data_IF_816308672630
#
_entry.id   IF_816308672630
#
_cell.length_a   1.000
_cell.length_b   1.000
_cell.length_c   1.000
_cell.angle_alpha   90.00
_cell.angle_beta   90.00
_cell.angle_gamma   90.00
#
_symmetry.space_group_name_H-M   'P 1'
#
loop_
_entity.id
_entity.type
_entity.pdbx_description
1 polymer ?
#
# COMPACT_ATOMS: atom_id res chain seq x y z
N UNK A 1 -8.88 -45.34 17.53
CA UNK A 1 -9.67 -44.19 17.39
C UNK A 1 -8.92 -43.11 18.54
N UNK A 2 -8.92 -41.72 18.29
CA UNK A 2 -9.11 -41.07 17.17
C UNK A 2 -9.01 -39.87 16.92
N UNK A 3 -8.48 -38.60 16.47
CA UNK A 3 -8.08 -37.48 16.23
C UNK A 3 -8.96 -36.39 16.87
N UNK A 4 -9.66 -36.84 18.08
CA UNK A 4 -10.96 -35.56 18.59
C UNK A 4 -10.34 -35.34 20.06
N UNK A 5 -9.65 -35.25 20.40
CA UNK A 5 -9.11 -34.85 21.67
C UNK A 5 -8.53 -33.26 21.29
N UNK A 6 -8.97 -32.18 20.52
CA UNK A 6 -8.81 -31.23 20.70
C UNK A 6 -10.59 -30.53 21.19
N UNK A 7 -10.51 -30.63 22.17
CA UNK A 7 -11.53 -28.93 23.12
C UNK A 7 -11.27 -27.61 22.29
N UNK A 8 -11.81 -27.39 21.79
CA UNK A 8 -11.98 -25.55 21.45
C UNK A 8 -12.15 -25.13 22.40
N UNK A 9 -10.87 -24.95 23.48
CA UNK A 9 -10.41 -23.67 24.39
C UNK A 9 -10.74 -22.40 24.13
N UNK A 10 -11.82 -21.77 24.65
CA UNK A 10 -12.47 -20.57 24.49
C UNK A 10 -11.52 -19.98 25.28
N UNK A 11 -10.35 -19.61 24.96
CA UNK A 11 -9.00 -18.37 25.59
C UNK A 11 -9.86 -17.03 25.72
N UNK A 12 -10.53 -17.11 26.57
CA UNK A 12 -10.86 -15.58 27.22
C UNK A 12 -9.04 -15.17 28.10
N UNK A 13 -8.45 -14.75 27.39
CA UNK A 13 -7.46 -14.05 27.76
C UNK A 13 -7.39 -12.33 27.30
N UNK A 14 -6.89 -11.15 27.98
CA UNK A 14 -7.34 -10.03 28.23
C UNK A 14 -7.55 -9.21 26.54
N UNK A 15 -7.01 -9.84 25.21
CA UNK A 15 -7.50 -9.24 24.19
C UNK A 15 -8.85 -9.51 24.20
N UNK A 16 -9.27 -8.35 24.18
CA UNK A 16 -10.62 -8.09 23.65
C UNK A 16 -11.74 -8.31 22.66
N UNK A 17 -12.02 -9.43 22.11
CA UNK A 17 -12.67 -9.83 21.14
C UNK A 17 -13.52 -9.05 20.78
N UNK A 18 -13.44 -7.72 19.49
CA UNK A 18 -14.12 -7.05 19.16
C UNK A 18 -15.61 -7.46 17.91
N UNK A 19 -16.47 -7.65 18.39
CA UNK A 19 -17.62 -7.98 17.57
C UNK A 19 -17.81 -7.19 16.78
N UNK A 20 -18.18 -7.49 15.42
CA UNK A 20 -18.62 -6.65 13.97
C UNK A 20 -20.03 -6.61 14.60
N UNK A 21 -20.99 -5.19 14.60
CA UNK A 21 -22.33 -5.21 14.67
C UNK A 21 -23.45 -6.24 13.87
N UNK A 22 -24.41 -6.97 14.30
CA UNK A 22 -24.93 -7.61 14.02
C UNK A 22 -25.68 -6.95 12.47
N UNK A 23 -26.07 -7.37 11.72
CA UNK A 23 -26.74 -7.73 10.51
C UNK A 23 -28.02 -8.35 10.46
N UNK A 24 -29.34 -7.99 10.75
CA UNK A 24 -30.41 -8.43 10.66
C UNK A 24 -31.52 -7.98 9.21
N UNK A 25 -31.05 -9.51 8.54
CA UNK A 25 -32.07 -8.93 7.16
C UNK A 25 -33.35 -10.20 7.27
N UNK A 26 -34.65 -9.32 7.09
CA UNK A 26 -35.36 -10.01 6.56
C UNK A 26 -36.22 -10.15 5.39
N UNK A 27 -36.29 -11.90 4.85
CA UNK A 27 -36.61 -11.82 3.61
C UNK A 27 -38.24 -12.29 3.33
N UNK A 28 -38.78 -11.51 2.64
CA UNK A 28 -40.18 -12.22 2.60
C UNK A 28 -40.03 -12.52 1.15
N UNK A 29 -40.86 -14.01 1.23
CA UNK A 29 -41.60 -14.84 0.06
C UNK A 29 -42.73 -14.31 -0.77
N UNK A 30 -43.19 -14.61 -1.59
CA UNK A 30 -44.61 -14.73 -2.35
C UNK A 30 -44.92 -15.85 -2.11
N UNK A 31 -44.31 -16.91 -1.98
CA UNK A 31 -44.93 -18.09 -1.18
C UNK A 31 -44.71 -18.94 0.06
N UNK A 32 -45.09 -19.51 0.84
CA UNK A 32 -45.59 -19.92 2.02
C UNK A 32 -44.48 -20.89 2.34
N UNK A 33 -43.77 -20.01 2.55
CA UNK A 33 -42.07 -20.77 2.95
C UNK A 33 -41.99 -19.55 4.27
N UNK A 34 -41.62 -20.27 5.64
CA UNK A 34 -40.80 -19.32 6.72
C UNK A 34 -40.04 -18.58 6.18
N UNK A 35 -39.73 -17.35 6.50
CA UNK A 35 -38.05 -16.95 6.80
C UNK A 35 -37.59 -17.10 6.99
N UNK A 36 -35.88 -17.61 6.47
CA UNK A 36 -34.68 -17.91 7.03
C UNK A 36 -34.62 -16.38 7.23
N UNK A 37 -34.29 -16.78 8.73
CA UNK A 37 -33.04 -15.42 9.53
C UNK A 37 -32.15 -15.58 8.80
N UNK A 38 -31.06 -15.32 8.04
CA UNK A 38 -30.14 -14.53 7.96
C UNK A 38 -29.17 -14.50 9.03
N UNK A 39 -28.57 -15.05 10.18
CA UNK A 39 -27.79 -14.32 11.39
C UNK A 39 -26.60 -13.93 10.72
N UNK A 40 -26.00 -13.16 10.10
CA UNK A 40 -24.56 -12.41 10.16
C UNK A 40 -23.80 -12.73 11.74
N UNK A 41 -23.29 -13.39 11.95
CA UNK A 41 -22.14 -13.93 12.99
C UNK A 41 -21.22 -12.62 12.95
N UNK A 42 -21.08 -12.04 14.01
CA UNK A 42 -19.80 -11.13 14.12
C UNK A 42 -18.51 -11.93 13.95
N UNK A 43 -17.88 -11.70 13.16
CA UNK A 43 -16.49 -12.18 12.87
C UNK A 43 -15.85 -11.05 13.54
N UNK A 44 -14.94 -11.57 14.73
CA UNK A 44 -14.39 -10.68 15.13
C UNK A 44 -13.22 -9.87 14.25
N UNK A 45 -13.09 -8.29 14.59
CA UNK A 45 -12.31 -7.87 13.52
C UNK A 45 -10.82 -8.06 13.65
N UNK A 46 -10.51 -8.63 14.85
CA UNK A 46 -8.80 -8.67 14.83
C UNK A 46 -8.62 -10.45 14.21
N UNK A 47 -9.53 -11.57 13.16
CA UNK A 47 -9.14 -12.33 12.96
C UNK A 47 -9.45 -12.50 11.46
N UNK A 48 -9.21 -10.97 11.00
CA UNK A 48 -8.96 -10.78 9.31
C UNK A 48 -7.32 -11.45 9.13
N UNK A 49 -6.75 -10.82 9.25
CA UNK A 49 -5.06 -11.77 9.37
C UNK A 49 -5.41 -12.76 9.46
N UNK A 50 -5.60 -13.89 10.38
CA UNK A 50 -6.29 -15.38 10.12
C UNK A 50 -6.88 -15.95 8.79
N UNK A 51 -8.08 -14.89 8.03
CA UNK A 51 -8.35 -14.91 7.32
C UNK A 51 -7.31 -15.32 5.75
N UNK A 52 -6.65 -13.92 5.90
CA UNK A 52 -5.86 -13.47 4.90
C UNK A 52 -4.98 -14.58 4.88
N UNK A 53 -3.94 -15.22 5.99
CA UNK A 53 -3.12 -15.78 5.55
C UNK A 53 -3.80 -17.55 5.40
N UNK A 54 -5.26 -17.53 5.29
CA UNK A 54 -5.71 -18.83 4.88
C UNK A 54 -5.99 -18.70 3.26
N UNK A 55 -5.85 -17.60 2.81
CA UNK A 55 -5.76 -17.29 1.50
C UNK A 55 -4.64 -17.22 0.59
N UNK A 56 -3.79 -17.24 2.06
CA UNK A 56 -1.85 -17.10 1.28
C UNK A 56 -1.71 -15.45 0.61
N UNK A 57 -2.47 -14.72 1.71
CA UNK A 57 -2.12 -13.62 1.57
C UNK A 57 -1.15 -13.07 3.30
N UNK A 58 -0.09 -13.46 2.62
CA UNK A 58 0.76 -13.39 3.87
C UNK A 58 1.34 -11.82 3.74
N UNK A 59 1.36 -11.42 3.19
CA UNK A 59 1.38 -9.66 3.42
C UNK A 59 0.71 -9.16 3.74
N UNK A 60 -0.61 -9.24 3.06
CA UNK A 60 -1.75 -8.14 3.75
C UNK A 60 -1.50 -8.45 4.96
N UNK A 61 -1.72 -9.96 5.71
CA UNK A 61 -2.00 -10.46 6.87
C UNK A 61 -1.09 -10.18 7.72
N UNK A 62 0.33 -9.49 7.49
CA UNK A 62 1.21 -8.93 8.46
C UNK A 62 1.24 -7.36 8.52
N UNK A 63 1.07 -6.77 7.44
CA UNK A 63 0.15 -5.34 7.12
C UNK A 63 -0.48 -5.61 8.52
N UNK A 64 -2.00 -5.67 8.14
CA UNK A 64 -3.43 -5.82 9.18
C UNK A 64 -2.85 -6.60 10.54
N UNK A 65 -1.68 -7.24 10.77
CA UNK A 65 -1.32 -7.61 12.40
C UNK A 65 -0.89 -6.42 12.94
N UNK A 66 -0.21 -5.93 12.01
CA UNK A 66 1.14 -4.92 12.73
C UNK A 66 0.00 -4.03 13.01
N UNK A 67 -0.98 -3.41 12.28
CA UNK A 67 -1.84 -2.52 12.52
C UNK A 67 -3.27 -2.63 13.68
N UNK A 68 -3.25 -3.66 14.29
CA UNK A 68 -3.60 -4.42 15.37
C UNK A 68 -2.87 -4.26 16.27
N UNK A 69 -1.79 -4.31 16.34
CA UNK A 69 -0.51 -4.43 17.72
C UNK A 69 -0.03 -2.81 17.61
N UNK A 70 -0.32 -2.21 17.13
CA UNK A 70 0.23 -1.10 17.10
C UNK A 70 -0.62 0.06 18.03
N UNK A 71 -0.10 1.32 18.86
CA UNK A 71 -0.99 2.15 19.77
C UNK A 71 -1.38 2.23 18.61
N UNK A 72 -3.23 3.23 19.09
CA UNK A 72 -3.74 3.71 18.77
C UNK A 72 -3.06 5.05 18.40
N UNK A 73 -3.45 5.13 16.76
CA UNK A 73 -2.88 6.42 16.14
C UNK A 73 -3.60 6.84 14.99
N UNK A 74 -4.26 7.60 14.25
CA UNK A 74 -4.69 8.48 13.07
C UNK A 74 -3.73 9.12 12.52
N UNK A 75 -3.61 8.48 11.02
CA UNK A 75 -3.21 9.20 10.42
C UNK A 75 -3.54 10.22 9.87
N UNK A 76 -2.89 11.66 9.83
CA UNK A 76 -3.45 12.45 9.76
C UNK A 76 -4.09 13.01 8.23
N UNK A 77 -5.05 13.26 8.16
CA UNK A 77 -5.74 13.43 6.59
C UNK A 77 -4.69 14.10 5.34
N UNK A 78 -4.12 15.22 6.47
CA UNK A 78 -3.26 15.68 5.24
C UNK A 78 -2.21 15.29 4.60
N UNK A 79 -2.00 14.04 5.47
CA UNK A 79 -0.87 13.58 4.73
C UNK A 79 -1.50 12.19 3.83
N UNK A 80 -2.89 12.50 2.94
CA UNK A 80 -3.18 12.28 1.51
C UNK A 80 -3.43 13.49 0.32
N UNK A 81 -2.66 14.44 0.49
CA UNK A 81 -1.88 15.07 -0.31
C UNK A 81 -0.44 15.49 -0.31
N UNK A 82 -0.02 15.70 -1.09
CA UNK A 82 1.45 15.45 -1.92
C UNK A 82 1.72 16.61 -1.39
N UNK A 83 1.25 18.00 -1.23
CA UNK A 83 1.75 18.92 -1.33
C UNK A 83 1.82 18.75 0.70
N UNK A 84 1.29 18.61 1.68
CA UNK A 84 1.51 18.36 2.90
C UNK A 84 2.14 16.71 3.33
N UNK A 85 2.61 16.16 2.67
CA UNK A 85 3.43 14.88 3.39
C UNK A 85 4.54 15.61 4.07
N UNK A 86 4.73 14.77 5.23
CA UNK A 86 6.00 15.15 6.49
C UNK A 86 7.03 14.77 5.18
N UNK A 87 8.09 15.65 5.46
CA UNK A 87 9.82 15.32 5.66
C UNK A 87 9.57 13.83 5.69
N UNK A 88 10.12 12.72 4.67
CA UNK A 88 9.83 11.16 4.94
C UNK A 88 11.42 11.25 5.93
N UNK A 89 11.93 11.90 6.38
CA UNK A 89 13.17 11.29 7.04
C UNK A 89 12.54 12.06 8.83
N UNK A 90 11.21 12.69 8.80
CA UNK A 90 10.50 12.96 10.46
C UNK A 90 9.87 11.92 10.27
N UNK A 91 9.52 11.02 9.50
CA UNK A 91 8.41 9.73 10.42
C UNK A 91 9.35 9.14 11.16
N UNK A 92 8.56 8.80 12.55
CA UNK A 92 8.77 8.01 13.39
C UNK A 92 8.57 6.82 12.82
N UNK A 93 9.39 5.55 13.43
CA UNK A 93 9.10 4.46 13.34
C UNK A 93 7.89 3.82 13.85
N UNK A 94 7.59 4.37 14.58
CA UNK A 94 5.88 3.75 14.68
C UNK A 94 4.91 4.11 13.19
N UNK A 95 5.07 5.37 12.95
CA UNK A 95 4.30 5.77 12.19
C UNK A 95 4.98 5.35 10.71
N UNK A 96 5.56 4.46 10.67
CA UNK A 96 6.48 3.61 9.28
C UNK A 96 7.07 2.23 9.04
N UNK A 97 6.27 1.38 8.43
CA UNK A 97 7.04 0.52 8.23
C UNK A 97 8.06 0.35 6.59
N UNK A 98 9.14 -0.29 7.03
CA UNK A 98 10.24 -0.38 5.83
C UNK A 98 10.70 -1.83 5.77
N UNK A 99 9.92 -3.02 5.88
CA UNK A 99 10.35 -3.93 6.18
C UNK A 99 9.25 -5.21 5.58
N UNK A 100 8.12 -5.10 6.09
CA UNK A 100 6.98 -6.13 5.35
C UNK A 100 6.54 -6.23 3.81
N UNK A 101 6.37 -5.16 3.12
CA UNK A 101 6.54 -4.79 1.60
C UNK A 101 8.04 -4.83 0.74
N UNK A 102 8.13 -5.60 0.65
CA UNK A 102 9.64 -6.03 0.16
C UNK A 102 9.76 -5.85 -1.90
N UNK A 103 10.49 -5.33 -2.04
CA UNK A 103 10.45 -5.23 -3.83
C UNK A 103 10.33 -6.61 -4.25
N UNK A 104 11.22 -7.48 -3.83
CA UNK A 104 11.30 -8.58 -4.24
C UNK A 104 9.97 -9.33 -3.92
N UNK A 105 9.25 -9.32 -3.11
CA UNK A 105 8.01 -9.62 -2.97
C UNK A 105 6.76 -8.99 -4.11
N UNK A 106 7.12 -7.66 -4.34
CA UNK A 106 5.87 -7.04 -4.85
C UNK A 106 6.11 -7.09 -6.65
N UNK A 107 7.89 -7.62 -6.69
CA UNK A 107 8.09 -8.03 -8.37
C UNK A 107 7.60 -9.55 -8.45
N UNK A 108 7.02 -10.20 -7.83
CA UNK A 108 6.48 -11.42 -8.51
C UNK A 108 4.62 -10.92 -9.10
N UNK A 109 4.69 -9.65 -8.84
CA UNK A 109 3.11 -9.32 -9.50
C UNK A 109 3.89 -8.64 -10.67
N UNK A 110 2.48 -9.08 -11.82
CA UNK A 110 2.64 -8.53 -13.21
C UNK A 110 2.59 -6.96 -13.05
N UNK A 111 1.58 -6.27 -12.58
CA UNK A 111 1.14 -5.18 -12.34
C UNK A 111 2.22 -4.30 -11.62
N UNK A 112 3.36 -4.82 -10.68
CA UNK A 112 4.28 -3.92 -10.05
C UNK A 112 5.54 -3.88 -11.27
N UNK A 113 5.46 -5.43 -12.08
CA UNK A 113 6.16 -5.39 -12.79
C UNK A 113 5.87 -3.94 -13.87
N UNK A 114 5.26 -4.26 -14.36
CA UNK A 114 4.66 -2.82 -15.36
C UNK A 114 5.11 -1.55 -14.54
N UNK A 115 4.68 -1.59 -13.59
CA UNK A 115 4.66 -0.40 -13.21
C UNK A 115 6.41 0.24 -13.20
N UNK A 116 7.17 -0.30 -13.03
CA UNK A 116 8.49 -0.15 -13.14
C UNK A 116 9.01 -0.28 -14.10
N UNK A 117 8.39 -0.52 -15.15
CA UNK A 117 8.89 -0.45 -16.70
C UNK A 117 8.33 0.85 -17.23
N UNK A 118 7.05 1.36 -16.91
CA UNK A 118 6.83 2.33 -17.04
C UNK A 118 7.83 3.99 -16.48
N UNK A 119 7.93 3.13 -14.88
CA UNK A 119 8.51 4.59 -14.03
C UNK A 119 10.03 4.30 -14.82
N UNK A 120 10.98 3.75 -15.48
CA UNK A 120 12.03 3.46 -15.79
C UNK A 120 11.97 4.43 -17.10
N UNK A 121 11.11 4.24 -17.96
CA UNK A 121 10.30 5.21 -18.93
C UNK A 121 10.43 7.03 -18.65
N UNK A 122 10.21 7.01 -17.45
CA UNK A 122 9.90 8.58 -17.09
C UNK A 122 10.97 9.14 -16.34
N UNK A 123 12.25 9.01 -16.50
CA UNK A 123 13.45 9.21 -16.16
C UNK A 123 13.78 10.59 -16.38
N UNK A 124 13.44 10.75 -17.84
CA UNK A 124 13.93 11.84 -19.01
C UNK A 124 12.22 13.11 -18.99
N UNK A 125 11.48 12.59 -18.08
CA UNK A 125 10.14 13.61 -18.59
C UNK A 125 10.53 15.40 -18.03
N UNK A 126 9.72 15.82 -19.04
CA UNK A 126 9.94 17.36 -17.82
C UNK A 126 9.67 17.16 -16.50
N UNK A 127 8.95 16.78 -15.96
CA UNK A 127 8.68 16.95 -14.35
C UNK A 127 9.83 16.42 -13.70
N UNK A 128 10.44 15.13 -14.24
CA UNK A 128 11.64 14.47 -13.81
C UNK A 128 12.98 15.58 -13.68
N UNK A 129 13.18 15.96 -14.31
CA UNK A 129 14.07 17.21 -15.14
C UNK A 129 13.93 18.46 -14.27
N UNK A 130 13.00 19.30 -14.33
CA UNK A 130 12.48 20.25 -13.57
C UNK A 130 12.94 19.69 -11.66
N UNK A 131 12.08 18.34 -11.19
CA UNK A 131 12.74 17.89 -10.10
C UNK A 131 13.98 17.48 -9.66
N UNK A 132 14.58 16.94 -10.60
CA UNK A 132 16.13 16.63 -10.77
C UNK A 132 17.17 17.93 -10.58
N UNK A 133 16.87 19.01 -11.40
CA UNK A 133 17.21 20.12 -11.46
C UNK A 133 17.10 20.83 -10.03
N UNK A 134 16.02 20.87 -9.08
CA UNK A 134 15.96 20.95 -7.99
C UNK A 134 16.40 20.32 -7.25
N UNK A 135 16.52 19.34 -6.62
CA UNK A 135 17.56 18.49 -6.15
C UNK A 135 18.83 18.48 -6.45
N UNK A 136 19.24 18.70 -7.42
CA UNK A 136 21.00 19.44 -7.30
C UNK A 136 21.25 20.83 -6.64
N UNK A 137 20.32 21.84 -7.22
CA UNK A 137 20.00 23.04 -6.31
C UNK A 137 20.20 23.14 -4.87
N UNK A 138 19.11 22.00 -4.17
CA UNK A 138 19.27 21.86 -2.99
C UNK A 138 20.23 21.54 -2.33
N UNK A 139 20.97 20.20 -2.86
CA UNK A 139 22.35 19.55 -3.12
C UNK A 139 23.83 20.67 -3.00
N UNK A 140 23.81 22.16 -3.85
CA UNK A 140 24.60 23.00 -3.80
C UNK A 140 24.97 23.08 -5.12
N UNK A 141 24.78 22.50 -6.26
CA UNK A 141 25.40 22.64 -7.70
C UNK A 141 24.37 23.55 -8.45
N UNK A 142 25.65 24.65 -8.81
CA UNK A 142 25.15 25.83 -9.13
C UNK A 142 25.49 25.74 -10.71
N UNK A 143 25.52 24.39 -12.02
CA UNK A 143 25.92 24.93 -12.42
C UNK A 143 27.41 24.66 -13.12
N UNK A 144 28.18 24.53 -11.81
CA UNK A 144 29.90 24.37 -12.46
C UNK A 144 30.11 22.79 -11.29
N UNK A 145 31.50 22.79 -12.09
CA UNK A 145 31.98 21.99 -11.68
C UNK A 145 31.57 20.01 -11.37
N UNK A 146 31.40 19.19 -10.67
CA UNK A 146 30.75 18.45 -10.71
C UNK A 146 30.10 18.42 -9.41
N UNK A 147 28.46 17.12 -9.55
CA UNK A 147 27.83 17.33 -8.27
C UNK A 147 27.02 15.59 -8.13
N UNK A 148 27.36 15.04 -7.13
CA UNK A 148 26.95 13.62 -6.50
C UNK A 148 25.83 13.99 -6.37
N UNK A 149 24.96 13.12 -6.54
CA UNK A 149 23.29 13.15 -5.98
C UNK A 149 23.19 11.39 -5.70
N UNK A 150 22.61 11.42 -4.54
CA UNK A 150 22.18 10.12 -3.84
C UNK A 150 23.56 8.98 -3.40
N UNK A 151 22.94 7.83 -2.85
CA UNK A 151 24.06 6.79 -2.72
C UNK A 151 23.49 5.68 -2.43
N UNK A 152 23.60 4.37 -3.40
CA UNK A 152 23.35 3.06 -3.37
C UNK A 152 23.16 2.64 -1.98
N UNK A 153 23.93 3.13 -0.93
CA UNK A 153 23.72 2.52 0.34
C UNK A 153 22.10 3.31 1.28
N UNK A 154 21.30 4.00 0.27
CA UNK A 154 20.03 4.93 0.62
C UNK A 154 19.29 4.20 0.65
N UNK A 155 17.90 3.95 1.93
CA UNK A 155 16.77 3.36 2.22
C UNK A 155 16.10 4.31 1.38
N UNK A 156 14.82 3.58 1.40
CA UNK A 156 13.14 4.32 0.33
C UNK A 156 13.49 5.79 1.04
N UNK A 157 13.31 5.80 2.15
CA UNK A 157 12.94 7.27 2.92
C UNK A 157 14.25 8.15 2.30
N UNK A 158 15.25 7.71 2.39
CA UNK A 158 16.77 8.81 1.74
C UNK A 158 16.68 9.12 0.38
N UNK A 159 16.25 7.81 -0.16
CA UNK A 159 16.04 8.53 -1.69
C UNK A 159 14.48 8.72 -1.87
N UNK A 160 13.71 8.79 -1.10
CA UNK A 160 12.56 9.77 -1.45
C UNK A 160 12.76 11.20 -1.05
N UNK A 161 13.52 11.72 -0.04
CA UNK A 161 14.07 12.93 0.52
C UNK A 161 14.75 13.27 -0.25
N UNK A 162 15.89 12.73 -1.07
CA UNK A 162 17.53 13.07 -2.21
C UNK A 162 17.41 12.93 -3.62
N UNK A 163 16.86 12.39 -3.95
CA UNK A 163 17.04 11.26 -5.05
C UNK A 163 16.22 11.35 -5.94
N UNK A 164 14.52 11.11 -5.59
CA UNK A 164 13.29 10.57 -5.79
C UNK A 164 12.87 11.85 -7.12
N UNK A 165 12.53 11.41 -8.13
CA UNK A 165 12.46 12.46 -9.14
C UNK A 165 11.11 12.42 -9.91
N UNK A 166 10.86 11.25 -10.17
CA UNK A 166 9.28 10.43 -10.53
C UNK A 166 8.42 9.68 -9.85
N UNK A 167 7.37 9.69 -10.21
CA UNK A 167 6.41 8.41 -9.74
C UNK A 167 5.24 7.44 -10.76
N UNK A 168 5.10 6.55 -10.46
CA UNK A 168 3.98 5.50 -10.72
C UNK A 168 3.04 5.10 -10.00
N UNK A 169 1.62 5.35 -10.42
CA UNK A 169 0.60 5.13 -9.85
C UNK A 169 0.30 3.39 -10.68
N UNK A 170 0.11 2.67 -9.32
CA UNK A 170 -0.36 0.94 -9.78
C UNK A 170 -1.56 0.65 -9.21
N UNK A 171 -1.97 -0.40 -9.14
CA UNK A 171 -3.20 -0.92 -8.82
C UNK A 171 -4.59 -0.79 -9.50
N UNK A 172 -5.63 -1.40 -9.49
CA UNK A 172 -6.72 -0.67 -9.99
C UNK A 172 -8.08 -1.28 -8.90
N UNK A 173 -9.13 -0.83 -9.34
CA UNK A 173 -10.68 -1.04 -7.97
C UNK A 173 -11.24 -2.77 -8.87
N UNK A 174 -10.28 -3.48 -10.07
CA UNK A 174 -11.04 -4.66 -10.93
C UNK A 174 -9.60 -5.60 -11.09
N UNK A 175 -8.41 -5.07 -10.21
CA UNK A 175 -7.39 -6.38 -10.37
C UNK A 175 -8.25 -7.10 -9.54
N UNK A 176 -7.23 -8.28 -9.84
CA UNK A 176 -7.66 -9.81 -9.12
C UNK A 176 -7.37 -9.59 -7.47
N UNK A 177 -7.91 -10.44 -6.55
CA UNK A 177 -8.38 -10.32 -5.38
C UNK A 177 -7.21 -11.12 -4.90
N UNK A 178 -5.78 -11.01 -4.68
CA UNK A 178 -5.03 -10.92 -4.38
C UNK A 178 -4.29 -10.87 -2.84
N UNK A 179 -3.15 -11.17 -2.30
CA UNK A 179 -1.88 -10.74 -1.38
C UNK A 179 -1.65 -8.78 -1.84
N UNK A 180 -1.32 -8.87 -2.74
CA UNK A 180 -0.66 -7.34 -2.92
C UNK A 180 -2.13 -6.25 -2.93
N UNK A 181 -3.42 -6.85 -3.79
CA UNK A 181 -4.46 -5.59 -3.93
C UNK A 181 -4.99 -5.78 -2.16
N UNK A 182 -4.64 -6.96 -1.13
CA UNK A 182 -4.99 -6.74 0.30
C UNK A 182 -4.08 -6.22 0.69
N UNK A 183 -2.61 -6.25 0.89
CA UNK A 183 -1.81 -5.54 1.22
C UNK A 183 -1.92 -3.74 0.64
N UNK A 184 -2.02 -3.36 -0.23
CA UNK A 184 -2.00 -2.38 -1.12
C UNK A 184 -2.80 -1.72 -1.49
N UNK A 185 -4.12 -1.85 -2.15
CA UNK A 185 -4.90 -1.51 -3.07
C UNK A 185 -4.73 -0.90 -4.18
N UNK A 186 -4.35 0.59 -4.22
CA UNK A 186 -3.64 1.46 -5.18
C UNK A 186 -2.37 2.08 -4.70
N UNK A 187 -1.25 1.52 -4.88
CA UNK A 187 0.05 1.98 -4.57
C UNK A 187 0.89 2.88 -5.44
N UNK A 188 1.70 3.73 -4.84
CA UNK A 188 2.94 4.39 -6.35
C UNK A 188 3.99 3.65 -6.10
N UNK A 189 4.60 3.56 -6.88
CA UNK A 189 6.22 3.30 -7.44
C UNK A 189 6.69 4.60 -7.51
N UNK A 190 7.68 4.93 -7.05
CA UNK A 190 8.28 6.21 -6.99
C UNK A 190 9.81 5.55 -7.53
N UNK A 191 10.30 6.64 -8.32
CA UNK A 191 11.78 6.34 -9.44
C UNK A 191 12.24 7.59 -8.58
N UNK A 192 14.06 7.33 -8.52
CA UNK A 192 14.99 8.25 -8.43
C UNK A 192 16.27 7.79 -8.67
N UNK A 193 17.17 7.98 -9.29
CA UNK A 193 19.10 8.30 -9.61
C UNK A 193 19.65 8.52 -8.67
N UNK A 194 20.73 7.88 -8.77
CA UNK A 194 21.94 7.88 -8.43
C UNK A 194 22.99 8.44 -9.62
N UNK A 195 23.70 8.81 -9.10
CA UNK A 195 24.97 9.77 -10.11
C UNK A 195 25.51 11.28 -9.64
N UNK A 196 26.49 11.14 -11.08
CA UNK A 196 27.30 12.36 -10.71
C UNK A 196 26.27 13.47 -12.06
N UNK A 197 26.15 15.00 -11.75
CA UNK A 197 25.81 16.12 -12.56
C UNK A 197 27.20 16.77 -12.92
N UNK A 198 27.64 17.20 -13.96
CA UNK A 198 28.55 18.13 -14.92
C UNK A 198 28.04 18.68 -16.01
N UNK A 199 29.14 19.98 -16.33
CA UNK A 199 28.70 21.01 -17.46
C UNK A 199 29.93 20.30 -18.54
N UNK A 200 29.16 20.29 -19.84
CA UNK A 200 30.02 20.32 -20.95
C UNK A 200 30.18 21.50 -21.50
N UNK A 201 31.77 22.09 -22.08
CA UNK A 201 31.27 23.23 -23.14
C UNK A 201 31.33 22.71 -24.30
N UNK A 202 30.36 22.67 -25.29
CA UNK A 202 30.99 22.57 -26.85
C UNK A 202 32.21 23.33 -27.32
N UNK A 203 33.10 23.14 -27.50
CA UNK A 203 34.57 23.70 -28.25
C UNK A 203 34.22 24.36 -29.53
N UNK A 204 33.14 24.43 -30.09
CA UNK A 204 33.02 25.49 -31.32
C UNK A 204 32.01 26.32 -31.15
N UNK A 205 30.67 26.05 -30.16
CA UNK A 205 29.17 26.77 -30.19
C UNK A 205 29.76 27.59 -28.76
N UNK A 206 30.59 27.25 -27.93
CA UNK A 206 30.90 27.55 -26.42
C UNK A 206 29.81 27.53 -25.80
N UNK A 207 28.27 27.01 -26.33
CA UNK A 207 27.02 26.89 -25.22
C UNK A 207 27.57 25.63 -23.97
N UNK A 208 26.83 26.40 -22.50
CA UNK A 208 27.37 25.01 -21.89
C UNK A 208 26.17 24.13 -21.69
N UNK A 209 26.83 22.54 -21.91
CA UNK A 209 25.31 21.93 -21.82
C UNK A 209 25.50 21.02 -20.23
N UNK A 210 24.24 21.22 -19.41
CA UNK A 210 23.63 20.50 -17.86
C UNK A 210 23.68 19.24 -18.28
N UNK A 211 24.41 18.09 -17.89
CA UNK A 211 24.10 16.70 -17.94
C UNK A 211 24.28 16.25 -16.33
N UNK A 212 23.69 15.19 -16.27
CA UNK A 212 23.50 14.29 -15.50
C UNK A 212 23.51 12.84 -16.06
N UNK A 213 24.70 12.11 -15.39
CA UNK A 213 24.88 10.58 -15.33
C UNK A 213 24.84 9.74 -14.59
N UNK A 214 23.67 9.40 -14.83
CA UNK A 214 22.72 8.09 -13.84
C UNK A 214 23.78 6.98 -13.92
N UNK A 215 23.91 6.62 -12.98
CA UNK A 215 25.12 4.98 -12.62
C UNK A 215 23.84 4.39 -12.10
N UNK A 216 22.65 4.23 -10.97
CA UNK A 216 21.55 3.48 -10.97
C UNK A 216 20.58 4.12 -10.93
N UNK A 217 19.45 3.67 -11.47
CA UNK A 217 17.81 3.85 -10.80
C UNK A 217 17.34 3.01 -9.26
N UNK A 218 16.68 3.92 -8.97
CA UNK A 218 16.35 3.05 -7.42
C UNK A 218 14.69 3.28 -8.07
N UNK A 219 13.86 2.13 -7.51
CA UNK A 219 12.63 1.79 -7.35
C UNK A 219 12.10 1.53 -5.98
N UNK A 220 11.06 2.14 -5.86
CA UNK A 220 10.73 1.49 -4.30
C UNK A 220 8.98 2.18 -4.56
N UNK A 221 8.33 1.65 -3.12
CA UNK A 221 7.04 1.52 -3.32
C UNK A 221 6.68 2.59 -2.16
N UNK A 222 5.94 3.43 -2.38
CA UNK A 222 5.61 3.90 -1.15
C UNK A 222 4.05 4.16 -1.06
N UNK A 223 2.91 3.34 0.15
CA UNK A 223 1.71 3.87 0.10
C UNK A 223 1.62 4.08 1.91
N UNK A 224 -0.18 4.36 1.94
CA UNK A 224 -0.34 4.67 3.51
C UNK A 224 -1.55 3.65 3.90
N UNK A 225 -0.89 3.09 4.65
CA UNK A 225 -1.84 1.96 5.38
C UNK A 225 -2.93 2.51 6.29
N UNK A 226 -3.72 3.34 6.39
CA UNK A 226 -4.73 3.86 6.77
C UNK A 226 -6.34 3.25 6.63
N UNK A 227 -7.19 3.80 7.87
CA UNK A 227 -8.50 3.25 8.04
C UNK A 227 -9.01 4.96 8.18
N UNK A 228 -8.50 5.45 7.53
CA UNK A 228 -9.86 6.48 7.69
C UNK A 228 -10.92 6.80 6.36
N UNK A 229 -11.63 7.89 6.76
CA UNK A 229 -12.65 8.17 5.65
C UNK A 229 -13.81 7.51 5.07
N UNK A 230 -14.39 7.28 4.56
CA UNK A 230 -15.70 5.82 4.20
C UNK A 230 -15.54 5.25 3.07
N UNK A 231 -14.93 3.82 3.61
CA UNK A 231 -14.35 2.78 2.67
C UNK A 231 -15.04 1.85 2.98
N UNK A 232 -15.98 0.59 2.09
CA UNK A 232 -16.13 -0.77 1.91
C UNK A 232 -14.76 -1.83 2.01
N UNK A 233 -14.49 -2.30 2.91
CA UNK A 233 -13.26 -3.05 2.50
C UNK A 233 -13.48 -4.54 2.33
N UNK A 234 -14.32 -5.17 2.01
CA UNK A 234 -15.42 -6.26 1.41
C UNK A 234 -15.97 -7.00 2.60
N UNK A 235 -16.27 -8.51 2.37
CA UNK A 235 -17.38 -9.64 3.21
C UNK A 235 -16.44 -10.76 3.58
N UNK A 236 -16.47 -10.82 4.61
CA UNK A 236 -14.96 -11.57 5.18
C UNK A 236 -15.83 -12.66 5.89
N UNK A 237 -15.35 -14.02 5.79
CA UNK A 237 -15.62 -14.72 6.87
C UNK A 237 -14.32 -15.15 7.96
N UNK A 238 -14.35 -16.60 8.57
CA UNK A 238 -12.77 -16.72 9.07
C UNK A 238 -12.36 -17.09 8.13
N UNK A 239 -12.05 -17.48 6.82
CA UNK A 239 -10.85 -18.23 6.07
C UNK A 239 -11.06 -16.86 4.60
N UNK A 240 -11.62 -16.56 4.52
CA UNK A 240 -11.57 -15.79 3.17
C UNK A 240 -12.74 -14.44 3.06
N UNK A 241 -12.31 -13.68 2.13
CA UNK A 241 -12.90 -12.79 1.06
C UNK A 241 -13.74 -13.09 0.37
N UNK A 242 -15.25 -12.84 -0.01
CA UNK A 242 -15.99 -12.79 -0.81
C UNK A 242 -15.27 -11.79 -2.24
N UNK A 243 -15.24 -12.83 -3.12
CA UNK A 243 -14.95 -12.36 -4.78
C UNK A 243 -15.61 -11.09 -4.95
N UNK A 244 -15.12 -10.19 -6.34
CA UNK A 244 -16.07 -9.37 -6.58
C UNK A 244 -17.43 -9.69 -6.99
N UNK A 245 -17.42 -10.89 -7.88
CA UNK A 245 -18.42 -11.59 -8.16
C UNK A 245 -19.52 -11.88 -7.47
N UNK A 246 -18.87 -12.87 -6.85
CA UNK A 246 -19.83 -12.43 -5.04
C UNK A 246 -20.28 -11.74 -4.44
N UNK A 247 -19.72 -10.86 -4.27
CA UNK A 247 -20.18 -9.33 -3.77
C UNK A 247 -21.19 -9.05 -4.57
N UNK A 248 -21.05 -8.70 -6.17
CA UNK A 248 -21.60 -8.11 -6.77
C UNK A 248 -23.27 -8.62 -7.10
N UNK A 249 -23.15 -10.78 -6.88
CA UNK A 249 -24.26 -10.90 -6.94
C UNK A 249 -24.95 -10.86 -5.51
N UNK A 250 -24.32 -10.89 -4.50
CA UNK A 250 -25.46 -10.26 -3.28
C UNK A 250 -25.73 -9.48 -3.56
N UNK A 251 -24.97 -8.10 -3.80
CA UNK A 251 -25.69 -6.69 -3.67
C UNK A 251 -27.20 -6.57 -5.23
N UNK A 252 -26.73 -7.27 -6.15
CA UNK A 252 -27.74 -6.99 -7.20
C UNK A 252 -29.05 -8.11 -7.04
N UNK A 253 -28.70 -8.70 -6.18
CA UNK A 253 -30.48 -9.90 -5.62
C UNK A 253 -30.31 -8.75 -4.28
N UNK A 254 -31.44 -8.53 -4.25
CA UNK A 254 -32.70 -7.55 -2.81
C UNK A 254 -32.78 -8.43 -1.86
N UNK A 255 -31.98 -9.14 -1.45
CA UNK A 255 -32.04 -9.44 -0.04
C UNK A 255 -32.64 -11.09 -0.34
N UNK A 256 -33.14 -11.73 -1.59
CA UNK A 256 -33.62 -12.34 -1.76
C UNK A 256 -33.63 -14.12 -1.92
N UNK A 257 -31.78 -14.41 -1.91
CA UNK A 257 -31.32 -15.59 -2.36
C UNK A 257 -30.53 -15.52 -1.09
N UNK A 258 -30.72 -16.43 -0.35
CA UNK A 258 -29.88 -17.72 0.78
C UNK A 258 -28.83 -18.00 0.01
N UNK A 259 -27.36 -17.90 -0.31
CA UNK A 259 -26.36 -18.29 -0.97
C UNK A 259 -26.00 -19.51 0.18
N UNK A 260 -26.14 -20.75 0.19
CA UNK A 260 -25.14 -21.44 1.25
C UNK A 260 -24.20 -21.53 0.44
N UNK A 261 -23.54 -20.14 1.21
CA UNK A 261 -21.71 -19.87 0.99
C UNK A 261 -21.09 -21.09 2.01
N UNK A 262 -20.57 -21.83 1.63
CA UNK A 262 -19.64 -23.01 2.00
C UNK A 262 -19.08 -22.45 3.19
N UNK A 263 -19.75 -22.66 4.16
CA UNK A 263 -18.99 -22.34 6.00
C UNK A 263 -19.24 -21.60 6.20
N UNK A 264 -19.46 -21.25 7.47
CA UNK A 264 -19.84 -20.01 8.34
C UNK A 264 -19.86 -18.62 8.27
N UNK A 265 -20.11 -17.77 9.16
CA UNK A 265 -20.96 -16.84 9.39
C UNK A 265 -19.93 -15.86 8.09
N UNK A 266 -20.73 -14.71 7.66
CA UNK A 266 -19.89 -13.85 7.00
C UNK A 266 -20.41 -12.14 7.80
N UNK A 267 -18.90 -10.72 7.34
CA UNK A 267 -19.27 -9.89 8.33
C UNK A 267 -18.89 -8.73 7.09
N UNK A 268 -19.95 -8.01 6.28
CA UNK A 268 -19.09 -6.64 6.04
C UNK A 268 -18.32 -6.07 6.94
N UNK A 269 -17.22 -5.21 6.21
CA UNK A 269 -15.77 -4.48 6.88
C UNK A 269 -15.90 -3.44 6.08
N UNK A 270 -15.49 -2.28 7.17
CA UNK A 270 -15.83 -1.41 6.60
C UNK A 270 -14.29 -0.45 7.12
N UNK A 271 -14.01 0.78 6.90
CA UNK A 271 -13.36 1.69 8.02
C UNK A 271 -14.05 2.46 9.08
N UNK A 272 -14.88 2.29 9.23
CA UNK A 272 -15.64 3.00 10.17
C UNK A 272 -15.18 1.31 11.39
N UNK A 273 -15.59 0.28 11.14
CA UNK A 273 -15.34 -0.68 11.64
C UNK A 273 -13.61 -1.02 12.74
N UNK A 274 -12.81 -0.48 11.74
CA UNK A 274 -11.27 -0.55 12.43
C UNK A 274 -10.95 1.39 13.24
N UNK A 275 -11.84 2.13 13.07
CA UNK A 275 -12.04 3.33 13.85
C UNK A 275 -12.95 2.87 14.66
N UNK A 276 -13.78 2.30 14.95
CA UNK A 276 -14.13 1.84 16.41
C UNK A 276 -13.39 1.04 17.19
N UNK A 277 -13.15 0.21 16.70
CA UNK A 277 -11.56 -0.92 17.65
C UNK A 277 -10.88 0.14 18.13
N UNK A 278 -10.71 1.13 17.42
CA UNK A 278 -9.32 1.94 18.06
C UNK A 278 -9.86 2.82 18.93
N UNK A 279 -10.46 3.39 19.15
CA UNK A 279 -11.47 4.26 20.27
C UNK A 279 -11.35 3.30 21.54
N UNK A 280 -11.96 1.93 20.86
CA UNK A 280 -12.52 1.32 22.35
C UNK A 280 -11.33 0.42 22.28
N UNK A 281 -10.33 0.14 22.43
CA UNK A 281 -9.04 -0.53 22.42
C UNK A 281 -7.82 0.12 23.28
N UNK A 282 -7.89 0.98 22.51
CA UNK A 282 -6.31 1.98 22.26
C UNK A 282 -5.67 1.29 21.23
N UNK A 283 -5.63 0.44 20.80
CA UNK A 283 -4.92 -0.40 19.97
C UNK A 283 -5.31 -0.17 17.92
N UNK A 284 -4.53 -0.29 17.41
CA UNK A 284 -4.92 0.31 15.55
C UNK A 284 -4.32 1.53 15.45
N UNK A 285 -2.82 1.21 15.14
CA UNK A 285 -1.91 2.42 14.73
C UNK A 285 -2.12 2.70 13.05
N UNK A 286 -2.20 3.38 12.46
CA UNK A 286 -1.96 3.50 10.77
C UNK A 286 -0.80 3.91 10.70
N UNK A 287 0.00 3.67 9.44
CA UNK A 287 1.21 4.03 9.21
C UNK A 287 1.83 4.09 7.65
N UNK A 288 2.52 4.53 7.08
CA UNK A 288 2.90 4.47 6.37
C UNK A 288 4.11 3.54 5.78
N UNK A 289 3.73 3.37 4.59
CA UNK A 289 4.91 1.52 4.06
C UNK A 289 5.78 2.44 2.99
N UNK A 290 7.12 2.18 2.96
CA UNK A 290 7.94 2.09 2.19
C UNK A 290 8.60 0.46 1.98
N UNK A 291 9.16 0.34 0.49
CA UNK A 291 9.39 -0.98 0.50
C UNK A 291 10.77 -1.01 0.53
N UNK A 292 11.99 -1.95 0.72
CA UNK A 292 13.33 -1.45 0.29
C UNK A 292 13.37 -1.05 -1.14
N UNK A 293 14.85 -0.53 -1.87
CA UNK A 293 15.06 -0.39 -3.12
C UNK A 293 15.52 -1.28 -4.15
N UNK A 294 14.69 -1.44 -5.11
CA UNK A 294 14.79 -2.24 -6.32
C UNK A 294 16.08 -1.57 -6.78
N UNK A 295 17.50 -1.95 -6.94
CA UNK A 295 18.31 -1.01 -7.79
C UNK A 295 18.60 -1.50 -9.22
N UNK A 296 18.61 -1.01 -10.43
CA UNK A 296 18.93 -1.09 -11.42
C UNK A 296 20.12 -0.40 -11.86
N UNK A 297 21.41 -0.94 -12.73
CA UNK A 297 22.62 -0.01 -13.00
C UNK A 297 21.94 0.83 -14.21
N UNK A 298 22.36 2.37 -14.48
CA UNK A 298 22.29 2.63 -15.96
C UNK A 298 23.85 3.54 -15.71
N UNK A 299 24.13 3.47 -17.49
CA UNK A 299 24.52 4.36 -17.90
C UNK A 299 24.23 5.76 -18.73
N UNK A 300 22.77 6.36 -18.44
CA UNK A 300 22.59 6.95 -18.96
C UNK A 300 22.84 8.38 -18.92
N UNK A 301 23.05 9.25 -19.92
CA UNK A 301 23.30 10.71 -19.92
C UNK A 301 21.90 10.99 -19.76
N UNK A 302 21.75 12.13 -19.24
CA UNK A 302 20.51 13.10 -19.33
C UNK A 302 20.92 14.55 -19.22
N UNK A 303 20.55 15.29 -20.52
CA UNK A 303 20.29 16.22 -20.56
C UNK A 303 19.22 17.18 -19.84
N UNK A 304 19.43 17.84 -18.95
CA UNK A 304 19.58 18.84 -18.16
C UNK A 304 18.47 19.69 -18.95
N UNK A 305 18.96 20.34 -20.12
CA UNK A 305 18.15 21.84 -20.71
C UNK A 305 19.02 22.82 -20.19
N UNK A 306 18.11 23.74 -20.29
CA UNK A 306 18.26 24.97 -19.61
C UNK A 306 18.11 24.97 -18.21
N UNK A 307 19.77 25.44 -17.12
CA UNK A 307 19.52 26.04 -16.02
C UNK A 307 19.30 27.24 -15.23
N UNK A 308 18.08 27.51 -15.58
CA UNK A 308 17.31 28.80 -14.73
C UNK A 308 17.39 28.49 -13.27
#
# INVERSE_FOLDING_TARGET
MSLNDFQRTNAAGPDALYQLPQANSHTYSPTDTPAKKVIVQSLALSRLPGAMRSMGWHTAAALMQRWFDSPAWAMPESWKDSSTLPNPLSLKPAECDQSIVTMEWAMGFERCREAVEVAESLLTTPNALIRLQKLLKSAGWNGEGTKALGSYSMSALQMDAFSQINFVKFGEVWNSLDDMYGALGKAILKVGVVGEAFTEINPVTKQRHYLFHVEKVGFYIRDNYDFNGLQYLGTWSEDRVLTKAETAFTLSLHGQVVLRLKEGPFAAVTNGDFRDYRDKTGKGGDFVIYSDVLWRKSGQVIDLGEWV
#
